data_IF_733504274857
#
_entry.id   IF_733504274857
#
_cell.length_a   1.000
_cell.length_b   1.000
_cell.length_c   1.000
_cell.angle_alpha   90.00
_cell.angle_beta   90.00
_cell.angle_gamma   90.00
#
_symmetry.space_group_name_H-M   'P 1'
#
loop_
_entity.id
_entity.type
_entity.pdbx_description
1 polymer ?
#
# COMPACT_ATOMS: atom_id res chain seq x y z
N UNK A 1 -6.38 -9.67 13.75
CA UNK A 1 -5.58 -8.10 13.93
C UNK A 1 -5.23 -7.61 12.92
N UNK A 2 -5.56 -6.45 12.44
CA UNK A 2 -5.34 -5.83 11.39
C UNK A 2 -4.45 -4.47 10.96
N UNK A 3 -3.72 -4.46 10.10
CA UNK A 3 -2.89 -3.29 10.32
C UNK A 3 -3.15 -2.13 8.97
N UNK A 4 -3.02 -0.73 9.26
CA UNK A 4 -3.22 0.24 8.01
C UNK A 4 -1.85 0.67 7.87
N UNK A 5 -1.69 0.39 6.29
CA UNK A 5 -0.33 1.36 5.66
C UNK A 5 -0.90 2.50 5.25
N UNK A 6 -0.13 3.49 4.97
CA UNK A 6 -0.26 4.80 4.70
C UNK A 6 0.92 5.52 3.76
N UNK A 7 1.18 5.74 3.21
CA UNK A 7 2.52 6.58 2.50
C UNK A 7 2.23 8.31 2.45
N UNK A 8 2.64 8.90 3.74
CA UNK A 8 2.55 10.43 4.02
C UNK A 8 3.95 10.95 2.78
N UNK A 9 3.91 11.54 2.14
CA UNK A 9 4.84 12.37 0.97
C UNK A 9 4.67 12.06 -0.22
N UNK A 10 5.60 12.53 -0.91
CA UNK A 10 5.76 12.55 -2.21
C UNK A 10 6.27 10.73 -3.17
N UNK A 11 5.74 10.66 -4.10
CA UNK A 11 6.10 9.02 -4.87
C UNK A 11 7.39 9.24 -5.23
N UNK A 12 8.43 7.95 -4.01
CA UNK A 12 9.42 8.06 -4.30
C UNK A 12 9.92 6.30 -4.95
N UNK A 13 11.21 6.27 -5.66
CA UNK A 13 11.29 4.73 -6.14
C UNK A 13 11.43 4.04 -4.82
N UNK A 14 11.30 2.96 -4.61
CA UNK A 14 11.31 2.00 -4.12
C UNK A 14 10.40 1.68 -2.76
N UNK A 15 8.98 2.69 -2.54
CA UNK A 15 7.93 2.39 -1.79
C UNK A 15 6.73 1.60 -2.22
N UNK A 16 6.79 0.94 -3.69
CA UNK A 16 5.93 -0.13 -4.05
C UNK A 16 6.34 -1.42 -3.32
N UNK A 17 8.14 -1.72 -3.79
CA UNK A 17 8.50 -2.67 -2.99
C UNK A 17 8.49 -3.27 -1.67
N UNK A 18 8.31 -1.78 -0.90
CA UNK A 18 8.18 -1.91 0.23
C UNK A 18 6.95 -2.45 0.79
N UNK A 19 5.94 -1.72 0.23
CA UNK A 19 4.70 -1.97 0.59
C UNK A 19 4.36 -3.86 0.25
N UNK A 20 4.94 -3.85 -0.97
CA UNK A 20 4.96 -5.33 -1.20
C UNK A 20 5.91 -6.19 -0.01
N UNK A 21 6.74 -6.06 0.22
CA UNK A 21 7.26 -7.23 1.04
C UNK A 21 6.34 -7.29 2.50
N UNK A 22 5.94 -6.07 3.28
CA UNK A 22 4.85 -6.13 4.27
C UNK A 22 3.98 -6.89 4.16
N UNK A 23 3.00 -6.36 2.69
CA UNK A 23 1.60 -7.20 2.44
C UNK A 23 1.92 -8.83 1.80
N UNK A 24 3.37 -9.14 1.81
CA UNK A 24 3.38 -10.44 1.70
C UNK A 24 3.50 -10.89 3.26
N UNK A 25 4.59 -10.93 4.02
CA UNK A 25 4.53 -11.08 5.79
C UNK A 25 3.81 -11.11 6.33
N UNK A 26 2.74 -10.12 5.81
CA UNK A 26 1.55 -10.29 6.83
C UNK A 26 0.59 -11.16 5.63
N UNK A 27 0.27 -11.89 5.14
CA UNK A 27 -0.12 -12.76 4.28
C UNK A 27 0.27 -14.13 4.86
N UNK A 28 1.46 -14.27 5.13
CA UNK A 28 1.93 -15.82 6.14
C UNK A 28 1.39 -15.69 7.46
N UNK A 29 2.08 -14.43 8.21
CA UNK A 29 0.86 -14.44 9.42
C UNK A 29 -0.30 -13.70 9.72
N UNK A 30 -1.35 -14.36 8.61
CA UNK A 30 -2.85 -14.53 8.89
C UNK A 30 -3.05 -13.00 9.50
N UNK A 31 -2.56 -11.78 8.83
CA UNK A 31 -2.93 -10.37 9.32
C UNK A 31 -3.78 -9.75 7.70
N UNK A 32 -4.39 -9.09 8.18
CA UNK A 32 -5.45 -8.24 7.45
C UNK A 32 -4.71 -6.99 7.48
N UNK A 33 -4.57 -6.69 6.31
CA UNK A 33 -3.56 -5.31 5.54
C UNK A 33 -4.75 -4.67 4.89
N UNK A 34 -4.88 -3.10 5.53
CA UNK A 34 -5.52 -2.02 4.91
C UNK A 34 -4.43 -1.14 4.39
N UNK A 35 -5.28 -0.73 2.93
CA UNK A 35 -4.35 0.45 2.22
C UNK A 35 -5.23 1.41 2.77
N UNK A 36 -4.35 2.56 3.12
CA UNK A 36 -4.93 4.23 2.84
C UNK A 36 -4.55 4.76 2.00
N UNK A 37 -5.70 5.44 1.15
CA UNK A 37 -5.60 6.39 0.27
C UNK A 37 -4.61 7.48 0.45
N UNK A 38 -4.01 9.09 -0.41
CA UNK A 38 -3.96 10.13 -0.27
C UNK A 38 -3.12 10.09 1.22
N UNK A 39 -2.37 9.30 1.96
CA UNK A 39 -1.93 9.65 2.91
C UNK A 39 -2.64 10.20 4.18
N UNK A 40 -2.55 11.13 4.71
CA UNK A 40 -2.70 11.88 5.92
C UNK A 40 -4.39 11.78 5.54
N UNK A 41 -4.94 12.67 4.20
CA UNK A 41 -5.99 13.23 4.22
C UNK A 41 -7.16 11.87 3.77
N UNK A 42 -7.08 10.72 3.00
CA UNK A 42 -7.66 9.22 2.75
C UNK A 42 -7.76 8.67 4.50
N UNK A 43 -6.97 9.01 5.31
CA UNK A 43 -6.89 8.85 7.04
C UNK A 43 -8.14 9.36 7.31
N UNK A 44 -7.78 10.90 7.24
CA UNK A 44 -9.35 11.90 8.05
C UNK A 44 -10.58 11.09 7.22
N UNK A 45 -10.24 11.59 5.48
CA UNK A 45 -11.77 11.00 4.81
C UNK A 45 -12.33 9.35 5.17
N UNK A 46 -12.02 8.33 6.06
CA UNK A 46 -12.03 7.18 6.23
C UNK A 46 -11.85 6.51 4.68
N UNK A 47 -11.22 6.80 3.94
CA UNK A 47 -10.75 6.30 2.43
C UNK A 47 -9.51 5.14 2.43
N UNK A 48 -10.22 3.76 2.85
CA UNK A 48 -9.27 2.86 3.42
C UNK A 48 -9.76 1.79 2.34
N UNK A 49 -9.04 0.37 1.87
CA UNK A 49 -9.62 -0.32 1.00
C UNK A 49 -9.32 -2.07 1.47
N UNK A 50 -8.96 -3.14 1.55
CA UNK A 50 -8.41 -4.55 1.84
C UNK A 50 -6.86 -4.75 1.25
N UNK A 51 -5.82 -4.43 1.44
CA UNK A 51 -4.78 -4.61 0.70
C UNK A 51 -4.59 -5.94 0.91
N UNK A 52 -4.90 -6.59 -0.63
CA UNK A 52 -4.51 -8.12 -1.01
C UNK A 52 -3.68 -8.12 -1.78
N UNK A 53 -2.64 -9.26 -1.68
CA UNK A 53 -1.78 -9.50 -2.37
C UNK A 53 -1.42 -9.57 -3.73
N UNK A 54 -2.48 -9.74 -4.00
CA UNK A 54 -2.93 -9.58 -6.16
C UNK A 54 -3.50 -8.68 -6.11
N UNK A 55 -3.45 -7.43 -5.56
CA UNK A 55 -3.75 -5.72 -6.08
C UNK A 55 -2.21 -5.21 -6.46
N UNK A 56 -1.36 -5.86 -5.45
CA UNK A 56 0.18 -5.34 -5.42
C UNK A 56 0.92 -5.63 -6.92
N UNK A 57 0.97 -4.64 -7.81
CA UNK A 57 1.55 -4.35 -9.38
C UNK A 57 2.69 -4.92 -8.66
N UNK A 58 3.64 -5.54 -9.53
CA UNK A 58 5.23 -5.72 -9.47
C UNK A 58 5.26 -4.62 -10.46
N UNK A 59 6.29 -3.79 -9.66
CA UNK A 59 7.49 -2.20 -10.47
C UNK A 59 7.61 -2.81 -11.83
N UNK A 60 6.95 -2.67 -12.97
CA UNK A 60 7.59 -2.45 -13.97
C UNK A 60 7.98 -1.02 -14.11
N UNK A 61 9.66 -0.92 -14.84
CA UNK A 61 10.03 0.26 -15.11
C UNK A 61 9.55 0.94 -15.92
N UNK A 62 8.41 0.81 -16.41
CA UNK A 62 7.76 1.59 -17.55
C UNK A 62 6.53 2.25 -16.59
N UNK A 63 7.05 3.94 -16.35
CA UNK A 63 6.15 4.96 -16.31
C UNK A 63 4.81 4.82 -15.74
N UNK A 64 4.62 4.68 -14.76
CA UNK A 64 3.82 5.34 -13.54
C UNK A 64 4.28 4.51 -12.38
N UNK A 65 4.73 5.08 -11.13
CA UNK A 65 4.51 4.51 -10.06
C UNK A 65 3.16 4.26 -9.38
N UNK A 66 2.56 3.56 -9.57
CA UNK A 66 1.19 3.37 -9.47
C UNK A 66 0.39 2.42 -8.16
N UNK A 67 1.21 2.70 -7.13
CA UNK A 67 1.33 2.49 -5.33
C UNK A 67 1.17 3.44 -5.00
N UNK A 68 1.04 4.42 -5.38
CA UNK A 68 0.59 5.84 -4.59
C UNK A 68 -0.89 5.44 -4.65
N UNK A 69 -1.57 4.91 -3.74
CA UNK A 69 -2.61 5.66 -3.16
C UNK A 69 -3.42 6.57 -3.51
N UNK A 70 -3.49 7.17 -5.33
CA UNK A 70 -4.56 8.25 -5.57
C UNK A 70 -5.98 7.34 -5.43
#
# INVERSE_FOLDING_TARGET
>A
MKIAILTGGGDAPGLNPVIRAVAKVAKENQVEMIGIKRGWAGLVELNHFPLKMGRCKKSSFRRRYFFTFE
#
